data_IF_872353361506
#
_entry.id   IF_872353361506
#
_cell.length_a   1.000
_cell.length_b   1.000
_cell.length_c   1.000
_cell.angle_alpha   90.00
_cell.angle_beta   90.00
_cell.angle_gamma   90.00
#
_symmetry.space_group_name_H-M   'P 1'
#
loop_
_entity.id
_entity.type
_entity.pdbx_description
1 polymer ?
#
# COMPACT_ATOMS: atom_id res chain seq x y z
N UNK A 1 -5.56 -4.16 10.00
CA UNK A 1 -5.83 -2.82 9.68
C UNK A 1 -5.76 -2.96 8.14
N UNK A 2 -5.28 -3.61 7.27
CA UNK A 2 -5.63 -3.29 5.61
C UNK A 2 -6.43 -4.43 5.10
N UNK A 3 -7.04 -5.14 5.81
CA UNK A 3 -8.52 -5.81 5.66
C UNK A 3 -9.42 -5.22 5.87
N UNK A 4 -9.78 -4.22 6.55
CA UNK A 4 -10.71 -3.17 6.95
C UNK A 4 -10.82 -2.33 5.21
N UNK A 5 -9.79 -1.78 5.04
CA UNK A 5 -9.79 -0.52 4.00
C UNK A 5 -10.30 -1.87 2.66
N UNK A 6 -9.53 -3.18 2.47
CA UNK A 6 -9.46 -3.99 1.33
C UNK A 6 -11.19 -4.25 1.45
N UNK A 7 -11.62 -4.89 2.42
CA UNK A 7 -13.31 -4.61 2.50
C UNK A 7 -14.41 -3.26 1.83
N UNK A 8 -13.81 -2.20 1.95
CA UNK A 8 -14.74 -1.03 1.52
C UNK A 8 -14.09 -0.72 0.43
N UNK A 9 -13.11 -0.68 -0.03
CA UNK A 9 -11.93 -0.33 -1.86
C UNK A 9 -13.18 -1.14 -2.18
N UNK A 10 -13.60 -0.34 -3.39
CA UNK A 10 -14.84 -0.68 -4.55
C UNK A 10 -13.45 -1.91 -5.65
N UNK A 11 -13.91 -2.33 -6.09
CA UNK A 11 -12.85 -3.16 -7.38
C UNK A 11 -12.88 -2.50 -8.65
N UNK A 12 -11.18 -2.58 -8.41
CA UNK A 12 -10.26 -1.32 -9.87
C UNK A 12 -9.98 -0.07 -9.09
N UNK A 13 -10.36 -0.26 -7.66
CA UNK A 13 -10.01 1.11 -6.70
C UNK A 13 -8.25 1.14 -6.29
N UNK A 14 -8.29 2.28 -5.62
CA UNK A 14 -6.38 2.30 -4.91
C UNK A 14 -6.57 2.84 -3.58
N UNK A 15 -5.50 1.89 -3.20
CA UNK A 15 -5.19 2.40 -1.95
C UNK A 15 -3.76 2.67 -1.46
N UNK A 16 -3.73 3.86 -1.33
CA UNK A 16 -2.21 4.48 -1.24
C UNK A 16 -1.67 4.52 0.10
N UNK A 17 -0.57 3.96 0.91
CA UNK A 17 0.03 4.19 1.67
C UNK A 17 0.93 5.11 1.71
N UNK A 18 1.45 6.03 2.14
CA UNK A 18 2.69 6.39 2.42
C UNK A 18 2.99 6.41 3.58
N UNK A 19 4.44 6.27 3.70
CA UNK A 19 5.00 5.71 5.13
C UNK A 19 6.92 6.45 5.18
N UNK A 20 7.12 6.86 6.46
CA UNK A 20 8.35 7.09 6.60
C UNK A 20 9.69 6.02 6.84
N UNK A 21 8.73 4.65 7.01
CA UNK A 21 9.73 3.66 7.34
C UNK A 21 10.22 2.99 6.52
N UNK A 22 11.15 1.96 6.38
CA UNK A 22 12.14 1.35 4.94
C UNK A 22 10.65 0.63 4.33
N UNK A 23 10.49 0.07 3.03
CA UNK A 23 9.87 -0.21 2.11
C UNK A 23 9.88 -1.79 2.76
N UNK A 24 11.17 -2.34 3.10
CA UNK A 24 10.90 -3.97 3.61
C UNK A 24 10.08 -4.35 4.64
N UNK A 25 10.40 -3.40 5.90
CA UNK A 25 9.01 -3.51 7.02
C UNK A 25 7.72 -3.33 6.62
N UNK A 26 7.65 -2.47 5.33
CA UNK A 26 6.23 -2.44 5.11
C UNK A 26 5.47 -2.76 4.04
N UNK A 27 6.23 -3.97 3.42
CA UNK A 27 5.62 -5.03 2.37
C UNK A 27 5.33 -5.75 2.60
N UNK A 28 5.50 -6.39 4.55
CA UNK A 28 5.00 -7.55 4.64
C UNK A 28 3.77 -7.67 5.24
N UNK A 29 3.16 -6.05 5.53
CA UNK A 29 1.96 -5.35 6.27
C UNK A 29 0.72 -5.32 4.96
N UNK A 30 1.30 -5.50 3.58
CA UNK A 30 0.38 -5.06 2.40
C UNK A 30 0.61 -6.26 1.77
N UNK A 31 1.80 -7.48 1.84
CA UNK A 31 1.35 -8.49 1.23
C UNK A 31 0.14 -9.71 2.03
N UNK A 32 -0.78 -9.75 1.95
CA UNK A 32 -1.62 -10.96 2.39
C UNK A 32 -2.12 -11.44 1.64
N UNK A 33 -1.93 -13.11 1.37
CA UNK A 33 -2.62 -13.90 0.72
C UNK A 33 -3.93 -14.02 -0.17
N UNK A 34 -4.63 -13.30 1.18
CA UNK A 34 -6.34 -13.41 0.79
C UNK A 34 -6.85 -11.92 -0.16
N UNK A 35 -5.87 -11.20 -0.04
CA UNK A 35 -6.11 -9.80 -0.65
C UNK A 35 -5.60 -9.49 -2.36
N UNK A 36 -4.82 -10.18 -2.57
CA UNK A 36 -4.23 -10.48 -3.45
C UNK A 36 -3.90 -9.53 -4.43
N UNK A 37 -3.93 -8.32 -4.22
CA UNK A 37 -3.82 -7.29 -4.97
C UNK A 37 -2.08 -6.65 -5.36
N UNK A 38 -1.87 -6.16 -6.45
CA UNK A 38 -0.86 -5.90 -6.95
C UNK A 38 -0.26 -4.61 -6.08
N UNK A 39 1.27 -4.78 -5.23
CA UNK A 39 1.60 -3.66 -4.80
C UNK A 39 2.89 -3.00 -5.85
N UNK A 40 2.58 -2.00 -6.02
CA UNK A 40 3.69 -0.50 -6.66
C UNK A 40 4.28 0.26 -5.77
N UNK A 41 5.67 0.22 -5.54
CA UNK A 41 6.59 0.99 -5.07
C UNK A 41 6.78 2.01 -5.66
N UNK A 42 7.00 3.37 -5.11
CA UNK A 42 7.15 4.79 -5.52
C UNK A 42 7.94 5.37 -4.24
N UNK A 43 8.61 6.61 -4.82
CA UNK A 43 9.64 7.21 -3.79
C UNK A 43 9.91 8.54 -4.06
N UNK A 44 9.08 9.45 -3.15
CA UNK A 44 9.54 11.26 -3.22
C UNK A 44 10.44 11.41 -2.43
N UNK A 45 11.10 11.87 -3.02
CA UNK A 45 12.51 12.98 -2.32
C UNK A 45 11.77 13.44 -1.16
N UNK A 46 12.50 14.11 -0.36
CA UNK A 46 12.06 14.72 0.89
C UNK A 46 12.57 16.00 0.68
N UNK A 47 11.74 16.91 1.33
CA UNK A 47 12.32 18.15 0.95
C UNK A 47 13.49 18.74 2.11
N UNK A 48 14.98 18.75 1.70
CA UNK A 48 15.53 19.13 2.99
C UNK A 48 16.04 20.12 4.14
N UNK A 49 15.17 19.60 4.73
CA UNK A 49 15.83 21.29 5.78
C UNK A 49 16.21 20.74 6.92
N UNK A 50 17.71 21.58 7.63
CA UNK A 50 18.86 21.35 7.98
C UNK A 50 18.41 20.78 9.20
N UNK A 51 17.13 21.50 10.35
CA UNK A 51 16.66 20.50 11.44
C UNK A 51 16.32 19.60 11.28
N UNK A 52 16.55 18.59 10.46
CA UNK A 52 16.48 17.27 10.70
C UNK A 52 17.21 16.12 10.40
N UNK A 53 18.51 16.65 9.58
CA UNK A 53 19.95 16.13 8.76
C UNK A 53 20.22 14.87 10.13
N UNK A 54 20.13 14.71 11.35
CA UNK A 54 20.71 14.52 12.36
C UNK A 54 19.36 13.06 12.42
N UNK A 55 18.23 13.27 12.15
CA UNK A 55 16.98 12.32 12.16
C UNK A 55 16.45 11.26 11.61
N UNK A 56 16.57 11.98 10.31
CA UNK A 56 16.56 11.44 9.03
C UNK A 56 16.96 10.16 8.58
N UNK A 57 16.31 8.68 9.10
CA UNK A 57 17.00 7.54 8.67
C UNK A 57 16.89 7.28 7.23
N UNK A 58 16.19 8.22 6.35
CA UNK A 58 15.74 8.16 4.65
C UNK A 58 15.54 9.34 3.79
N UNK A 59 16.33 9.26 2.74
CA UNK A 59 16.19 10.76 1.94
C UNK A 59 14.45 10.89 1.25
N UNK A 60 13.92 9.66 1.41
CA UNK A 60 12.65 9.59 0.99
C UNK A 60 11.42 9.03 1.78
N UNK A 61 10.00 9.78 0.89
CA UNK A 61 9.10 9.32 1.61
C UNK A 61 8.54 8.22 0.23
N UNK A 62 8.15 6.46 0.88
CA UNK A 62 8.10 5.90 0.13
C UNK A 62 6.54 5.39 -0.05
N UNK A 63 6.33 5.43 -0.70
CA UNK A 63 4.67 5.31 -1.50
C UNK A 63 4.48 3.68 -1.82
N UNK A 64 3.17 3.26 -1.14
CA UNK A 64 2.81 1.81 -1.71
C UNK A 64 1.29 1.87 -2.12
N UNK A 65 1.14 1.62 -3.59
CA UNK A 65 -0.05 1.55 -4.10
C UNK A 65 -0.63 0.42 -4.38
N UNK A 66 -1.81 0.18 -3.95
CA UNK A 66 -2.62 -1.30 -4.03
C UNK A 66 -3.53 -1.13 -4.87
N UNK A 67 -3.81 -2.01 -5.75
CA UNK A 67 -4.97 -1.84 -6.66
C UNK A 67 -6.03 -3.07 -6.45
N UNK A 68 -6.73 -3.42 -6.03
CA UNK A 68 -7.71 -4.15 -5.79
C UNK A 68 -8.03 -4.91 -6.96
N UNK A 69 -8.20 -5.69 -7.16
CA UNK A 69 -8.15 -6.83 -8.40
C UNK A 69 -10.02 -6.47 -8.79
N UNK A 70 -10.30 -6.97 -9.89
CA UNK A 70 -11.34 -6.91 -10.24
C UNK A 70 -12.06 -8.10 -10.46
N UNK A 71 -11.35 -8.92 -11.20
CA UNK A 71 -11.62 -10.56 -11.27
C UNK A 71 -11.59 -11.18 -9.94
N UNK A 72 -11.19 -11.07 -9.23
CA UNK A 72 -11.23 -12.17 -7.61
C UNK A 72 -12.48 -10.98 -6.68
N UNK A 73 -12.71 -10.00 -7.09
CA UNK A 73 -14.34 -9.45 -6.66
C UNK A 73 -15.33 -10.18 -7.07
N UNK A 74 -15.44 -10.28 -8.55
CA UNK A 74 -16.53 -11.27 -9.03
C UNK A 74 -16.54 -12.62 -9.29
N UNK A 75 -15.53 -13.06 -8.86
CA UNK A 75 -15.52 -14.60 -8.96
C UNK A 75 -16.32 -14.87 -6.98
N UNK A 76 -15.96 -13.78 -6.38
CA UNK A 76 -16.24 -14.00 -4.74
C UNK A 76 -17.61 -13.88 -4.73
N UNK A 77 -18.50 -13.11 -5.96
CA UNK A 77 -19.95 -12.89 -5.73
C UNK A 77 -20.54 -13.61 -6.22
N UNK A 78 -20.03 -14.31 -7.35
CA UNK A 78 -20.23 -15.00 -8.63
C UNK A 78 -20.89 -16.67 -7.89
N UNK A 79 -20.03 -16.50 -6.61
CA UNK A 79 -20.23 -17.97 -5.57
C UNK A 79 -21.28 -18.03 -5.01
N UNK A 80 -21.78 -16.67 -4.44
CA UNK A 80 -22.65 -16.79 -3.72
C UNK A 80 -24.05 -16.83 -4.12
N UNK A 81 -24.17 -16.82 -5.30
CA UNK A 81 -25.90 -17.29 -6.03
C UNK A 81 -25.94 -18.17 -6.34
#
# INVERSE_FOLDING_TARGET
MVQGIYRVLKPGRVYILVSYGMPDTRVGNLKNKFLNWPIEQARIPKVFLDQFANVELSQYHYFFICTKNIEYYIKRNSLIQ
#
